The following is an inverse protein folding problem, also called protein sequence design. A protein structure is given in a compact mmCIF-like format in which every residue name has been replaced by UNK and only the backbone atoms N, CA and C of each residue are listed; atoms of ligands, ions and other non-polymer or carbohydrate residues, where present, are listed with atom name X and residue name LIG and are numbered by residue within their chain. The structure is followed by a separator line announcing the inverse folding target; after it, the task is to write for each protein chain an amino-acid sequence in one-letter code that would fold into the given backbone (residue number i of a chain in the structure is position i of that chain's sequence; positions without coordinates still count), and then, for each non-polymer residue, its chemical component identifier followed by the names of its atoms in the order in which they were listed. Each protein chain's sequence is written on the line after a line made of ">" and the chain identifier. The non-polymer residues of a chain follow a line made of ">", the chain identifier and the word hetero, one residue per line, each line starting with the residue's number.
data_IF_577440132801
#
_entry.id   IF_577440132801
#
_cell.length_a   1.000
_cell.length_b   1.000
_cell.length_c   1.000
_cell.angle_alpha   90.00
_cell.angle_beta   90.00
_cell.angle_gamma   90.00
#
_symmetry.space_group_name_H-M   'P 1'
#
loop_
_entity.id
_entity.type
_entity.pdbx_description
1 polymer ?
#
# COMPACT_ATOMS: atom_id res chain seq x y z
N UNK A 1 6.00 9.59 -12.70
CA UNK A 1 6.43 9.37 -12.35
C UNK A 1 8.59 9.12 -12.49
N UNK A 2 9.23 10.08 -11.66
CA UNK A 2 10.84 9.84 -12.19
C UNK A 2 11.04 8.66 -11.27
N UNK A 3 11.78 7.67 -11.90
CA UNK A 3 12.50 6.20 -11.25
C UNK A 3 13.65 7.17 -10.06
N UNK A 4 14.40 7.91 -10.11
CA UNK A 4 14.75 9.18 -9.01
C UNK A 4 14.08 9.53 -7.84
N UNK A 5 12.56 9.59 -8.44
CA UNK A 5 12.05 9.97 -7.02
C UNK A 5 11.53 8.71 -6.83
N UNK A 6 11.16 7.64 -7.41
CA UNK A 6 10.46 6.06 -6.78
C UNK A 6 11.90 5.77 -6.02
N UNK A 7 13.00 5.37 -6.02
CA UNK A 7 14.52 5.40 -5.51
C UNK A 7 14.49 5.88 -4.22
N UNK A 8 14.43 7.06 -4.51
CA UNK A 8 14.47 8.17 -3.18
C UNK A 8 13.36 7.75 -2.30
N UNK A 9 12.08 7.70 -2.57
CA UNK A 9 11.11 7.26 -2.09
C UNK A 9 11.20 5.79 -0.93
N UNK A 10 11.68 4.91 -1.77
CA UNK A 10 11.77 3.57 -0.82
C UNK A 10 13.22 3.84 -0.36
N UNK A 11 14.14 4.17 -0.66
CA UNK A 11 15.30 4.55 0.68
C UNK A 11 14.71 5.20 1.91
N UNK A 12 14.13 6.48 1.64
CA UNK A 12 13.23 6.93 2.42
C UNK A 12 12.22 6.88 3.55
N UNK A 13 11.35 4.99 3.08
CA UNK A 13 11.32 4.23 4.10
C UNK A 13 11.76 3.56 4.15
N UNK A 14 12.61 2.74 4.00
CA UNK A 14 13.33 1.88 4.65
C UNK A 14 13.91 2.28 6.01
N UNK A 15 14.81 3.59 5.11
CA UNK A 15 15.14 4.01 6.67
C UNK A 15 14.74 4.64 7.77
N UNK A 16 13.38 5.41 7.47
CA UNK A 16 12.72 6.22 8.08
C UNK A 16 11.75 4.45 9.41
N UNK A 17 11.32 3.39 8.24
CA UNK A 17 10.93 2.14 9.10
C UNK A 17 12.46 1.77 10.14
N UNK A 18 13.43 1.65 9.56
CA UNK A 18 14.41 1.30 10.08
C UNK A 18 14.80 2.18 11.88
N UNK A 19 14.87 3.63 11.67
CA UNK A 19 14.56 4.57 12.65
C UNK A 19 13.68 4.27 13.72
N UNK A 20 12.26 3.95 13.28
CA UNK A 20 11.05 3.51 14.13
C UNK A 20 11.63 1.82 15.01
N UNK A 21 12.58 1.28 14.38
CA UNK A 21 12.14 -0.03 15.28
C UNK A 21 11.30 -0.96 14.49
N UNK A 22 10.90 -0.84 13.26
CA UNK A 22 10.01 -1.17 12.12
C UNK A 22 11.12 -2.38 11.12
N UNK A 23 10.97 -4.04 11.33
CA UNK A 23 12.02 -4.82 10.07
C UNK A 23 10.98 -5.35 9.04
N UNK A 24 11.65 -5.29 8.17
CA UNK A 24 11.13 -5.72 6.65
C UNK A 24 11.75 -7.21 6.36
N UNK A 25 11.00 -7.76 5.31
CA UNK A 25 11.54 -9.00 5.33
C UNK A 25 12.73 -9.25 3.75
N UNK A 26 13.17 -9.84 4.37
CA UNK A 26 14.64 -9.98 3.22
C UNK A 26 14.18 -9.71 1.62
N UNK A 27 13.25 -9.93 1.26
CA UNK A 27 12.87 -9.45 -0.39
C UNK A 27 12.47 -8.25 -0.74
N UNK A 28 12.65 -7.00 0.62
CA UNK A 28 12.07 -5.67 0.59
C UNK A 28 13.80 -5.15 -0.03
N UNK A 29 14.79 -5.92 -0.30
CA UNK A 29 16.14 -5.42 -0.30
C UNK A 29 16.76 -6.21 -1.69
N UNK A 30 15.95 -7.26 -2.07
CA UNK A 30 16.24 -7.53 -3.61
C UNK A 30 16.56 -6.45 -4.54
N UNK A 31 17.32 -6.66 -4.96
CA UNK A 31 18.04 -5.71 -6.33
C UNK A 31 17.44 -6.06 -7.62
N UNK A 32 17.58 -5.28 -8.21
CA UNK A 32 17.60 -6.15 -10.09
C UNK A 32 18.39 -7.63 -10.05
N UNK A 33 19.39 -7.09 -9.56
CA UNK A 33 20.32 -8.96 -10.26
C UNK A 33 19.77 -9.46 -9.42
N UNK A 34 19.51 -9.40 -7.81
CA UNK A 34 18.78 -10.49 -7.25
C UNK A 34 17.67 -11.47 -8.14
N UNK A 35 16.70 -10.80 -9.00
CA UNK A 35 15.69 -10.99 -8.88
C UNK A 35 15.21 -11.99 -10.15
N UNK A 36 16.79 -11.80 -11.52
CA UNK A 36 17.47 -12.85 -12.43
C UNK A 36 17.36 -13.79 -11.58
N UNK A 37 17.95 -14.37 -10.54
CA UNK A 37 18.18 -15.54 -9.90
C UNK A 37 16.97 -16.60 -8.84
N UNK A 38 15.67 -15.51 -9.32
CA UNK A 38 14.77 -15.61 -8.49
C UNK A 38 13.91 -16.17 -9.35
N UNK A 39 13.76 -17.93 -8.80
CA UNK A 39 12.58 -18.42 -9.49
C UNK A 39 11.15 -18.67 -9.47
N UNK A 40 10.47 -19.98 -9.43
CA UNK A 40 8.84 -19.75 -9.11
C UNK A 40 9.24 -19.81 -7.55
N UNK A 41 9.70 -19.94 -6.80
CA UNK A 41 9.72 -20.06 -5.40
C UNK A 41 9.40 -18.95 -4.78
N UNK A 42 9.86 -17.33 -5.72
CA UNK A 42 9.16 -15.90 -5.49
C UNK A 42 7.47 -16.01 -6.31
N UNK A 43 7.17 -16.82 -6.64
CA UNK A 43 5.58 -16.72 -7.18
C UNK A 43 4.44 -16.14 -6.70
N UNK A 44 4.21 -16.18 -4.85
CA UNK A 44 3.60 -15.68 -4.28
C UNK A 44 4.15 -14.22 -4.70
N UNK A 45 4.96 -13.61 -4.56
CA UNK A 45 5.14 -12.04 -4.40
C UNK A 45 5.08 -11.28 -5.50
N UNK A 46 5.24 -12.29 -6.86
CA UNK A 46 4.69 -11.65 -8.29
C UNK A 46 3.67 -11.90 -7.96
N UNK A 47 2.75 -12.61 -7.95
CA UNK A 47 1.30 -12.83 -8.65
C UNK A 47 -0.02 -12.23 -7.64
N UNK A 48 0.72 -12.29 -6.43
CA UNK A 48 -0.23 -11.54 -5.27
C UNK A 48 0.27 -9.87 -4.81
N UNK A 49 1.62 -9.55 -5.66
CA UNK A 49 1.87 -7.79 -5.53
C UNK A 49 2.09 -7.55 -4.41
N UNK A 50 2.98 -8.19 -3.99
CA UNK A 50 3.75 -7.89 -2.94
C UNK A 50 4.64 -7.07 -2.69
N UNK A 51 5.31 -6.40 -1.98
CA UNK A 51 7.04 -5.41 -1.96
C UNK A 51 5.69 -4.22 -1.85
N UNK A 52 7.31 -3.35 -2.61
CA UNK A 52 7.33 -1.86 -2.95
C UNK A 52 5.98 -1.50 -3.38
N UNK A 53 5.41 -0.32 -3.62
CA UNK A 53 4.78 0.44 -4.62
C UNK A 53 5.00 1.81 -4.47
N UNK A 54 5.27 2.78 -5.28
CA UNK A 54 4.60 4.03 -5.37
C UNK A 54 4.18 4.39 -6.52
N UNK A 55 3.35 5.97 -5.88
CA UNK A 55 2.29 5.59 -6.94
C UNK A 55 1.90 7.65 -6.60
N UNK A 56 2.16 8.39 -7.77
CA UNK A 56 1.32 9.61 -7.43
C UNK A 56 -0.18 9.53 -7.96
N UNK A 57 -0.94 8.78 -8.61
CA UNK A 57 -1.99 8.36 -8.55
C UNK A 57 -2.29 8.76 -10.28
N UNK A 58 -1.19 9.40 -11.02
CA UNK A 58 -1.36 9.61 -12.38
C UNK A 58 -1.30 11.44 -12.22
N UNK A 59 -1.18 11.97 -10.93
CA UNK A 59 -1.49 13.32 -10.56
C UNK A 59 -0.10 14.07 -10.80
N UNK A 60 0.84 13.75 -10.91
CA UNK A 60 2.15 14.57 -11.61
C UNK A 60 2.52 15.35 -10.56
N UNK A 61 2.21 15.35 -9.10
CA UNK A 61 2.33 16.11 -8.06
C UNK A 61 2.33 15.03 -6.66
N UNK A 62 3.44 14.22 -6.84
CA UNK A 62 3.87 13.19 -5.69
C UNK A 62 4.01 13.36 -4.56
N UNK A 63 4.60 15.09 -4.35
CA UNK A 63 4.56 15.06 -2.50
C UNK A 63 3.31 16.02 -2.36
N UNK A 64 2.18 16.17 -2.80
CA UNK A 64 0.75 16.17 -1.85
C UNK A 64 -0.12 15.29 -2.42
N UNK A 65 0.12 14.45 -3.83
CA UNK A 65 -0.92 13.42 -3.91
C UNK A 65 -0.08 12.04 -4.01
N UNK A 66 -0.04 11.23 -3.04
CA UNK A 66 1.48 10.11 -3.75
C UNK A 66 0.84 9.32 -2.44
N UNK A 67 1.87 8.01 -2.97
CA UNK A 67 2.15 6.87 -1.73
C UNK A 67 3.45 6.07 -1.50
N UNK A 68 4.05 5.90 -0.92
CA UNK A 68 4.80 4.34 -0.36
C UNK A 68 4.64 3.72 0.59
N UNK A 69 4.34 2.63 0.09
CA UNK A 69 4.51 1.93 0.74
C UNK A 69 4.70 0.10 0.71
N UNK A 70 4.67 -0.77 1.41
CA UNK A 70 5.03 -1.72 1.19
C UNK A 70 4.28 -3.16 1.21
N UNK A 71 3.92 -4.35 0.68
CA UNK A 71 2.85 -4.81 0.78
C UNK A 71 3.36 -6.39 1.41
N UNK A 72 3.57 -6.42 2.71
CA UNK A 72 4.12 -7.80 3.66
C UNK A 72 3.54 -9.17 2.97
N UNK A 73 2.19 -8.79 3.33
CA UNK A 73 0.90 -10.09 2.57
C UNK A 73 0.10 -9.83 1.96
N UNK A 74 -0.41 -10.74 1.73
CA UNK A 74 -1.66 -10.76 0.95
C UNK A 74 -2.19 -12.21 0.17
N UNK A 75 -3.05 -12.51 -0.27
CA UNK A 75 -3.72 -13.53 -1.28
C UNK A 75 -4.31 -13.04 -2.23
N UNK A 76 -4.91 -13.95 -2.89
CA UNK A 76 -5.30 -13.50 -4.24
C UNK A 76 -6.82 -13.98 -5.16
N UNK A 77 -7.50 -13.38 -5.07
CA UNK A 77 -9.49 -13.69 -5.78
C UNK A 77 -9.16 -14.19 -7.16
N UNK A 78 -7.34 -13.89 -7.72
CA UNK A 78 -7.64 -14.16 -9.36
C UNK A 78 -6.82 -15.09 -9.67
N UNK A 79 -6.32 -15.76 -9.03
CA UNK A 79 -5.26 -17.00 -9.12
C UNK A 79 -5.45 -17.63 -7.64
N UNK A 80 -5.71 -19.11 -8.67
CA UNK A 80 -6.03 -20.26 -7.21
C UNK A 80 -4.55 -20.69 -6.53
N UNK A 81 -4.62 -21.10 -5.46
CA UNK A 81 -3.70 -21.66 -4.78
C UNK A 81 -2.88 -20.19 -3.16
N UNK A 82 -3.69 -19.31 -3.41
CA UNK A 82 -3.21 -18.08 -2.23
C UNK A 82 -4.54 -17.88 -1.72
N UNK A 83 -4.57 -18.95 -1.00
CA UNK A 83 -6.11 -18.86 -0.11
C UNK A 83 -5.99 -17.97 1.22
N UNK A 84 -4.78 -17.16 1.34
CA UNK A 84 -5.23 -16.20 2.50
C UNK A 84 -6.51 -15.21 2.48
N UNK A 85 -7.25 -14.86 3.19
CA UNK A 85 -8.00 -13.83 3.37
C UNK A 85 -8.15 -12.74 4.36
N UNK A 86 -6.75 -12.49 3.85
CA UNK A 86 -6.37 -10.96 5.14
C UNK A 86 -4.67 -10.78 3.96
N UNK A 87 -4.36 -9.30 4.38
CA UNK A 87 -3.58 -8.14 3.59
C UNK A 87 -2.93 -7.94 5.19
N UNK A 88 -1.56 -7.15 4.78
CA UNK A 88 -0.61 -6.43 5.92
C UNK A 88 0.25 -5.10 4.72
N UNK A 89 -0.05 -4.12 5.46
CA UNK A 89 1.09 -3.16 3.96
C UNK A 89 1.75 -2.21 5.83
N UNK A 90 2.47 -1.83 4.93
CA UNK A 90 3.37 -0.72 5.99
C UNK A 90 3.47 0.57 4.74
N UNK A 91 2.81 1.64 5.39
CA UNK A 91 2.99 2.70 4.04
C UNK A 91 3.88 4.06 5.08
N UNK A 92 4.66 4.78 4.56
CA UNK A 92 5.43 6.13 4.34
C UNK A 92 4.26 6.80 4.28
N UNK A 93 4.15 7.58 5.37
CA UNK A 93 3.00 8.66 5.67
C UNK A 93 3.87 10.11 5.89
N UNK A 94 4.59 11.10 4.88
CA UNK A 94 4.96 12.54 5.04
C UNK A 94 3.80 13.30 5.70
N UNK A 95 4.34 14.35 5.91
CA UNK A 95 3.40 15.92 6.34
C UNK A 95 2.91 15.81 5.06
N UNK A 96 1.31 16.30 5.33
CA UNK A 96 0.49 16.54 4.01
C UNK A 96 0.57 16.00 3.06
N UNK A 97 1.33 14.94 2.65
CA UNK A 97 1.15 13.62 1.86
C UNK A 97 -0.20 12.94 1.30
N UNK A 98 -1.46 12.89 0.56
CA UNK A 98 -2.46 11.76 0.67
C UNK A 98 -2.74 11.19 -0.34
N UNK A 99 -2.97 10.33 -0.30
CA UNK A 99 -3.93 9.48 -1.63
C UNK A 99 -5.14 10.05 -1.94
N UNK A 100 -5.31 10.39 -3.44
CA UNK A 100 -6.86 10.65 -3.79
C UNK A 100 -7.87 10.03 -3.05
N UNK A 101 -9.15 10.79 -2.50
CA UNK A 101 -10.54 10.77 -2.24
C UNK A 101 -10.80 8.79 -2.62
N UNK A 102 -10.87 7.88 -1.93
CA UNK A 102 -11.23 6.66 -2.68
C UNK A 102 -11.93 5.70 -1.70
N UNK A 103 -12.98 4.82 -2.06
CA UNK A 103 -13.46 3.80 -1.02
C UNK A 103 -13.10 2.79 -1.63
N UNK A 104 -12.78 1.53 -0.71
CA UNK A 104 -13.00 -0.43 -1.20
C UNK A 104 -14.20 -0.64 -1.69
N UNK A 105 -14.74 -1.49 -2.35
CA UNK A 105 -15.65 -2.29 -3.26
C UNK A 105 -15.80 -3.25 -2.06
N UNK A 106 -15.29 -3.73 -1.73
CA UNK A 106 -15.02 -5.20 -0.41
C UNK A 106 -13.70 -5.19 0.25
N UNK A 107 -12.92 -4.48 0.16
CA UNK A 107 -12.21 -4.36 1.71
C UNK A 107 -12.72 -4.19 2.82
N UNK A 108 -12.19 -4.36 3.31
CA UNK A 108 -12.60 -3.59 4.57
C UNK A 108 -11.17 -3.37 5.07
N UNK A 109 -10.70 -2.70 6.01
CA UNK A 109 -9.14 -2.75 6.38
C UNK A 109 -9.38 -1.61 7.71
N UNK A 110 -7.99 -1.62 8.48
CA UNK A 110 -7.85 -1.10 9.72
C UNK A 110 -6.32 -0.22 9.45
N UNK A 111 -6.42 1.16 9.32
CA UNK A 111 -5.61 2.15 9.21
C UNK A 111 -4.94 1.84 10.83
N UNK A 112 -3.89 1.88 10.84
CA UNK A 112 -2.80 1.57 11.84
C UNK A 112 -1.57 2.84 12.30
N UNK A 113 -2.13 3.81 13.28
CA UNK A 113 -0.50 4.35 13.61
C UNK A 113 0.67 3.61 14.36
N UNK A 114 1.49 3.08 13.35
CA UNK A 114 2.39 2.70 14.39
C UNK A 114 3.80 3.42 14.86
N UNK A 115 4.07 3.87 14.30
CA UNK A 115 5.47 5.07 14.93
C UNK A 115 5.24 6.53 13.62
N UNK A 116 5.86 7.27 14.73
CA UNK A 116 6.09 8.76 14.39
C UNK A 116 5.31 9.99 14.68
N UNK A 117 4.66 10.46 14.27
CA UNK A 117 3.85 11.72 13.96
C UNK A 117 2.23 11.27 14.00
N UNK A 118 1.24 12.20 13.85
CA UNK A 118 0.58 11.57 13.53
C UNK A 118 -0.47 11.34 12.35
N UNK A 119 -1.53 10.46 12.51
CA UNK A 119 -2.24 10.67 11.04
C UNK A 119 -3.94 10.97 11.02
N UNK A 120 -4.11 11.90 9.72
CA UNK A 120 -5.23 12.22 10.18
C UNK A 120 -6.06 11.32 8.50
N UNK A 121 -7.06 10.82 9.42
CA UNK A 121 -8.29 10.22 8.82
C UNK A 121 -9.25 11.03 8.32
N UNK A 122 -9.57 11.21 7.32
CA UNK A 122 -11.18 12.13 6.76
C UNK A 122 -12.13 10.38 6.34
N UNK A 123 -12.95 10.78 6.91
CA UNK A 123 -14.12 9.54 6.33
C UNK A 123 -15.53 10.00 5.99
N UNK A 124 -16.21 9.68 4.77
CA UNK A 124 -17.48 9.67 4.34
C UNK A 124 -18.42 8.67 3.94
N UNK A 125 -18.90 8.27 4.12
CA UNK A 125 -19.79 7.55 3.43
C UNK A 125 -20.11 7.22 1.77
N UNK A 126 -19.65 6.24 1.37
CA UNK A 126 -20.35 6.27 -0.17
C UNK A 126 -21.77 6.07 -0.71
N UNK A 127 -22.52 7.03 -1.39
CA UNK A 127 -23.99 6.88 -1.41
C UNK A 127 -23.97 5.59 -2.89
N UNK A 128 -25.12 5.14 -3.52
CA UNK A 128 -25.99 3.73 -4.01
C UNK A 128 -24.74 4.42 -5.82
N UNK A 129 -24.95 5.90 -5.90
CA UNK A 129 -23.82 6.53 -7.12
C UNK A 129 -22.26 6.69 -7.30
N UNK A 130 -22.08 6.29 -6.06
CA UNK A 130 -20.15 6.31 -5.43
C UNK A 130 -20.17 7.36 -5.13
N UNK A 131 -20.83 8.55 -4.86
CA UNK A 131 -20.42 9.75 -4.67
C UNK A 131 -20.66 10.07 -3.00
N UNK A 132 -19.63 11.15 -2.37
CA UNK A 132 -20.20 11.44 -0.98
C UNK A 132 -21.49 11.74 -0.58
N UNK A 133 -21.87 10.92 0.21
CA UNK A 133 -23.33 10.64 1.45
C UNK A 133 -23.34 11.82 2.03
N UNK A 134 -24.81 12.32 2.61
CA UNK A 134 -24.73 13.39 3.87
C UNK A 134 -25.00 12.54 4.94
N UNK A 135 -25.20 11.48 4.87
CA UNK A 135 -25.25 10.20 6.30
C UNK A 135 -24.20 10.94 7.30
N UNK A 136 -24.99 10.41 8.76
CA UNK A 136 -24.01 10.43 9.90
C UNK A 136 -24.23 8.63 9.81
N UNK A 137 -22.94 8.08 10.09
CA UNK A 137 -22.34 6.92 10.42
C UNK A 137 -21.97 6.75 11.62
N UNK A 138 -21.21 5.42 11.83
CA UNK A 138 -20.59 4.81 13.17
C UNK A 138 -19.02 4.46 12.58
N UNK A 139 -17.94 4.63 13.09
CA UNK A 139 -17.36 3.77 12.96
C UNK A 139 -16.20 3.28 14.42
N UNK A 140 -15.36 2.41 14.37
CA UNK A 140 -14.29 1.92 15.25
C UNK A 140 -13.16 2.40 15.72
N UNK A 141 -12.88 3.07 16.44
CA UNK A 141 -11.49 3.60 16.53
C UNK A 141 -10.70 2.39 18.25
N UNK A 142 -10.03 1.69 17.77
CA UNK A 142 -9.48 0.56 18.85
C UNK A 142 -10.80 -0.28 19.46
N UNK A 143 -11.73 -0.31 18.65
CA UNK A 143 -13.03 -1.06 19.29
C UNK A 143 -13.80 -0.18 19.97
N UNK A 144 -14.04 0.94 20.19
CA UNK A 144 -14.49 2.19 20.66
C UNK A 144 -15.57 2.65 19.54
N UNK A 145 -16.75 2.68 19.81
CA UNK A 145 -17.80 3.01 18.50
C UNK A 145 -18.05 5.00 18.53
N UNK A 146 -17.56 5.45 17.73
CA UNK A 146 -17.51 6.73 17.66
C UNK A 146 -18.99 6.90 16.60
N UNK A 147 -19.88 8.79 16.98
CA UNK A 147 -20.36 8.81 15.82
C UNK A 147 -19.76 9.68 15.00
N UNK A 148 -20.10 9.73 13.44
CA UNK A 148 -19.53 10.28 12.75
C UNK A 148 -20.23 11.15 11.72
N UNK A 149 -20.03 12.47 11.48
CA UNK A 149 -20.80 13.42 10.42
C UNK A 149 -19.66 12.95 8.90
N UNK A 150 -20.18 13.19 7.86
CA UNK A 150 -19.68 13.44 6.68
C UNK A 150 -18.59 14.61 6.46
N UNK A 151 -17.40 14.07 6.78
CA UNK A 151 -16.22 14.22 6.31
C UNK A 151 -15.19 14.70 7.60
N UNK A 152 -15.71 14.38 8.92
CA UNK A 152 -15.05 14.01 9.87
C UNK A 152 -13.62 13.69 9.70
N UNK A 153 -12.87 14.16 10.70
CA UNK A 153 -11.50 13.20 10.62
C UNK A 153 -11.53 12.75 11.83
N UNK A 154 -10.85 11.67 11.96
CA UNK A 154 -9.87 10.71 13.35
C UNK A 154 -8.64 10.72 12.78
N UNK A 155 -8.26 11.75 14.14
CA UNK A 155 -6.44 11.83 14.70
C UNK A 155 -6.10 10.91 15.27
N UNK A 156 -5.22 10.02 15.03
CA UNK A 156 -4.78 8.65 15.33
C UNK A 156 -2.94 9.03 15.53
N UNK A 157 -2.99 9.07 17.16
CA UNK A 157 -1.87 9.05 17.78
C UNK A 157 -1.01 7.85 17.31
N UNK A 158 0.43 7.49 17.91
CA UNK A 158 0.78 6.36 17.79
C UNK A 158 0.36 5.19 18.68
N UNK A 159 -0.13 4.18 17.89
CA UNK A 159 -0.49 3.06 18.76
C UNK A 159 -2.28 2.73 18.41
N UNK A 160 -2.76 4.10 18.03
CA UNK A 160 -4.44 4.25 17.22
C UNK A 160 -3.96 3.40 15.91
N UNK A 161 -5.26 2.90 15.68
CA UNK A 161 -6.15 2.60 14.50
C UNK A 161 -7.55 2.79 15.01
N UNK A 162 -8.23 2.93 13.14
CA UNK A 162 -9.61 2.81 12.64
C UNK A 162 -9.91 1.99 11.90
N UNK A 163 -10.83 0.93 12.04
CA UNK A 163 -11.33 0.36 11.04
C UNK A 163 -12.12 0.79 10.25
N UNK A 164 -12.07 0.89 9.11
CA UNK A 164 -12.60 1.44 7.59
C UNK A 164 -13.48 0.68 6.79
N UNK A 165 -14.93 0.46 7.10
CA UNK A 165 -15.70 -0.67 6.28
C UNK A 165 -15.50 -0.56 4.88
N UNK A 166 -15.73 -1.08 3.99
CA UNK A 166 -15.79 -1.07 2.43
C UNK A 166 -17.17 0.38 2.27
N UNK A 167 -17.26 0.72 1.35
CA UNK A 167 -17.89 2.09 0.95
C UNK A 167 -17.83 3.06 2.07
N UNK A 168 -16.87 3.21 2.81
CA UNK A 168 -16.59 4.03 3.31
C UNK A 168 -15.18 4.72 2.48
N UNK A 169 -15.59 6.09 2.31
CA UNK A 169 -14.74 7.49 1.58
C UNK A 169 -13.44 7.54 2.26
N UNK A 170 -11.99 7.71 2.10
CA UNK A 170 -11.22 7.75 2.95
C UNK A 170 -10.52 8.65 2.54
N UNK A 171 -9.55 9.23 2.83
CA UNK A 171 -8.24 10.19 2.83
C UNK A 171 -7.76 10.03 3.99
N UNK A 172 -6.42 9.61 4.07
CA UNK A 172 -5.56 9.96 5.22
C UNK A 172 -4.04 10.20 4.79
N UNK A 173 -3.45 11.60 5.68
CA UNK A 173 -2.51 12.04 5.74
C UNK A 173 -1.17 11.99 7.10
N UNK A 174 -0.41 12.33 6.99
CA UNK A 174 0.44 12.73 8.36
C UNK A 174 -0.15 14.08 8.81
N UNK A 175 -0.35 14.49 9.89
CA UNK A 175 -0.25 15.19 10.29
C UNK A 175 0.70 16.58 10.90
N UNK A 176 1.01 17.85 10.00
CA UNK A 176 1.64 19.26 9.60
C UNK A 176 2.45 19.23 11.08
N UNK A 177 3.70 19.06 11.33
CA UNK A 177 4.37 19.45 12.28
C UNK A 177 4.41 18.07 13.23
N UNK A 178 4.41 17.02 13.40
CA UNK A 178 4.23 15.87 13.68
C UNK A 178 5.23 14.96 13.54
N UNK A 179 5.96 15.68 12.36
CA UNK A 179 7.12 14.54 11.55
C UNK A 179 6.53 13.40 10.55
N UNK A 180 7.35 12.68 10.08
CA UNK A 180 7.33 11.49 9.67
C UNK A 180 6.53 10.16 10.13
N UNK A 181 5.34 10.11 9.07
CA UNK A 181 4.59 8.90 10.18
C UNK A 181 4.48 7.33 9.29
N UNK A 182 4.10 6.42 10.45
CA UNK A 182 4.41 5.54 9.09
C UNK A 182 3.30 4.31 9.31
N UNK A 183 2.23 4.45 9.03
CA UNK A 183 0.97 3.40 8.81
C UNK A 183 0.81 2.31 8.60
N UNK A 184 0.64 1.13 9.66
CA UNK A 184 0.30 -0.28 8.89
C UNK A 184 -1.52 0.00 8.17
N UNK A 185 -1.57 -1.14 7.55
CA UNK A 185 -2.77 -1.38 7.21
C UNK A 185 -2.71 -2.99 7.17
N UNK A 186 -3.89 -3.27 8.04
CA UNK A 186 -4.65 -4.68 8.28
C UNK A 186 -5.84 -4.36 7.65
N UNK A 187 -5.59 -5.87 6.98
CA UNK A 187 -7.52 -5.80 6.04
C UNK A 187 -7.77 -7.22 5.49
N UNK A 188 -8.76 -7.11 5.02
CA UNK A 188 -9.33 -8.07 3.59
C UNK A 188 -8.35 -8.24 2.67
N UNK A 189 -8.63 -9.13 1.90
CA UNK A 189 -7.58 -9.34 0.72
C UNK A 189 -7.24 -7.57 -0.64
N UNK A 190 -6.59 -7.68 -0.38
CA UNK A 190 -6.67 -5.82 -1.23
C UNK A 190 -6.39 -6.43 -2.92
N UNK A 191 -7.77 -5.74 -3.75
CA UNK A 191 -7.27 -6.09 -5.03
C UNK A 191 -6.86 -4.61 -5.42
N UNK A 192 -5.66 -4.23 -5.51
CA UNK A 192 -5.33 -2.92 -6.38
C UNK A 192 -5.72 -2.64 -7.53
N UNK A 193 -6.60 -3.48 -8.21
CA UNK A 193 -6.47 -3.21 -9.92
C UNK A 193 -8.14 -2.69 -9.83
N UNK A 194 -8.86 -3.49 -8.98
CA UNK A 194 -10.65 -3.28 -9.21
C UNK A 194 -10.98 -2.98 -7.95
N UNK A 195 -10.62 -3.16 -6.90
CA UNK A 195 -11.59 -2.61 -5.70
C UNK A 195 -11.71 -1.09 -5.03
N UNK A 196 -10.12 -0.31 -5.89
CA UNK A 196 -10.27 1.04 -5.46
C UNK A 196 -11.19 1.77 -6.82
N UNK A 197 -11.84 2.70 -6.02
CA UNK A 197 -12.67 3.68 -6.72
C UNK A 197 -12.66 4.96 -6.10
N UNK A 198 -11.69 5.54 -6.81
CA UNK A 198 -11.56 7.13 -6.77
C UNK A 198 -12.38 8.05 -6.87
N UNK A 199 -13.08 8.92 -6.40
CA UNK A 199 -13.68 9.91 -6.73
C UNK A 199 -13.25 10.92 -7.97
N UNK A 200 -11.84 11.11 -7.64
CA UNK A 200 -11.20 11.99 -9.31
C UNK A 200 -10.90 11.31 -9.96
N UNK A 201 -10.36 11.39 -11.14
CA UNK A 201 -10.17 10.52 -12.36
C UNK A 201 -8.49 10.33 -11.54
N UNK A 202 -7.91 9.35 -11.40
CA UNK A 202 -6.78 8.93 -11.11
C UNK A 202 -6.46 6.89 -11.45
N UNK A 203 -4.88 7.13 -11.88
CA UNK A 203 -4.39 5.67 -11.83
C UNK A 203 -3.61 5.31 -10.88
N UNK A 204 -4.18 3.93 -10.31
CA UNK A 204 -3.87 3.25 -9.38
C UNK A 204 -1.87 3.27 -9.82
N UNK A 205 -1.23 2.76 -10.40
CA UNK A 205 -0.03 3.05 -10.84
C UNK A 205 0.73 3.90 -11.91
N UNK A 206 1.93 4.69 -11.51
CA UNK A 206 2.08 5.74 -12.61
C UNK A 206 2.37 5.00 -13.67
N UNK A 207 2.82 6.12 -14.39
CA UNK A 207 3.57 5.89 -15.93
C UNK A 207 4.66 6.33 -15.18
N UNK A 208 6.26 6.06 -15.82
CA UNK A 208 7.56 5.74 -15.05
C UNK A 208 8.57 6.63 -16.07
N UNK A 209 9.08 7.48 -15.79
CA UNK A 209 10.20 7.90 -16.48
C UNK A 209 11.59 7.24 -15.94
N UNK A 210 11.91 6.74 -16.82
CA UNK A 210 13.16 5.64 -16.20
C UNK A 210 14.80 6.93 -16.43
N UNK A 211 14.81 7.92 -15.37
CA UNK A 211 15.73 8.88 -15.70
C UNK A 211 17.12 8.37 -14.62
N UNK A 212 17.07 7.26 -14.29
CA UNK A 212 18.29 6.69 -13.43
C UNK A 212 17.87 5.15 -13.52
N UNK A 213 18.86 4.42 -13.34
CA UNK A 213 18.73 3.03 -13.00
C UNK A 213 17.68 2.63 -12.18
N UNK A 214 16.87 1.78 -12.52
CA UNK A 214 16.07 0.96 -11.36
C UNK A 214 16.91 0.43 -10.38
N UNK A 215 17.01 0.49 -9.16
CA UNK A 215 17.67 -0.35 -8.10
C UNK A 215 16.27 -1.40 -7.23
N UNK A 216 15.13 -1.26 -7.15
CA UNK A 216 14.32 -1.94 -6.68
C UNK A 216 13.10 -2.15 -7.61
N UNK A 217 12.10 -3.64 -7.90
CA UNK A 217 10.94 -3.90 -8.34
C UNK A 217 9.85 -2.99 -7.49
N UNK A 218 9.19 -2.21 -8.48
CA UNK A 218 7.49 -2.40 -7.45
C UNK A 218 6.87 -3.52 -8.50
N UNK A 219 5.90 -3.03 -7.05
CA UNK A 219 5.03 -4.53 -6.85
C UNK A 219 3.91 -5.41 -8.38
N UNK A 220 4.37 -4.44 -9.47
CA UNK A 220 3.70 -4.16 -10.43
C UNK A 220 4.86 -4.67 -11.76
N UNK A 221 5.71 -4.35 -11.62
CA UNK A 221 7.17 -4.68 -12.66
C UNK A 221 7.66 -5.93 -12.47
N UNK A 222 7.77 -6.79 -11.45
CA UNK A 222 8.42 -7.99 -11.40
C UNK A 222 8.62 -9.03 -12.50
N UNK A 223 9.93 -9.43 -12.93
CA UNK A 223 10.15 -10.09 -14.24
C UNK A 223 9.71 -11.09 -14.35
N UNK A 224 8.76 -11.69 -15.57
CA UNK A 224 8.76 -13.48 -15.18
C UNK A 224 9.92 -14.11 -15.02
N UNK A 225 9.41 -15.39 -14.92
CA UNK A 225 10.64 -16.54 -14.47
C UNK A 225 11.28 -16.68 -15.62
N UNK A 226 12.79 -16.44 -15.90
CA UNK A 226 13.77 -16.66 -16.88
C UNK A 226 13.63 -18.20 -17.00
N UNK A 227 13.62 -18.89 -18.60
CA UNK A 227 13.40 -19.98 -19.29
C UNK A 227 14.39 -20.74 -18.21
N UNK A 228 15.90 -20.25 -18.40
CA UNK A 228 17.38 -20.90 -17.88
C UNK A 228 16.80 -21.23 -16.26
N UNK A 229 16.30 -20.50 -15.34
CA UNK A 229 16.34 -20.68 -14.28
C UNK A 229 15.46 -21.99 -13.87
N UNK A 230 14.42 -22.24 -15.11
CA UNK A 230 13.61 -23.76 -14.84
C UNK A 230 14.25 -24.98 -14.89
N UNK A 231 15.27 -24.88 -15.41
CA UNK A 231 16.26 -26.27 -15.93
C UNK A 231 17.49 -26.78 -14.82
N UNK A 232 17.26 -25.39 -14.11
CA UNK A 232 18.60 -26.28 -12.59
C UNK A 232 17.67 -27.08 -11.82
N UNK A 233 16.64 -26.39 -11.20
CA UNK A 233 15.66 -26.91 -10.69
C UNK A 233 15.44 -28.56 -10.76
N UNK A 234 15.02 -29.20 -11.91
CA UNK A 234 15.00 -30.64 -13.01
C UNK A 234 16.05 -31.37 -12.69
N UNK A 235 17.52 -30.66 -12.41
CA UNK A 235 19.14 -31.31 -12.74
C UNK A 235 19.11 -32.21 -11.06
N UNK A 236 18.98 -31.52 -10.04
CA UNK A 236 18.53 -31.75 -8.78
C UNK A 236 18.35 -32.69 -8.05
N UNK A 237 16.55 -33.18 -8.69
CA UNK A 237 15.87 -34.24 -8.44
C UNK A 237 16.20 -35.84 -8.86
N UNK A 238 17.36 -35.95 -9.96
CA UNK A 238 17.52 -36.83 -10.50
C UNK A 238 19.04 -37.54 -10.29
N UNK A 239 19.69 -37.68 -8.93
CA UNK A 239 20.67 -38.55 -8.63
C UNK A 239 20.31 -39.39 -7.41
#
# INVERSE_FOLDING_TARGET
>A
MKRSQINASIELAMKTFREYGISLPGFAYWTVDDWKNKGHEADEIRDCMLGWDVTDFGQGDFTKIGRTLFTLRNGSLRRSGYDKSYAEKLILDPEGQRSPAHFHRTKMEDIINRAGGNILVQLTKANASNERSNEHFTIKVDGVVRDMAPGDIVRLEPGQGVCIPPRTIHQFWGEDGTGLTVSGEVSSLCDDHADNCFLEPSARFPEIDEDEPRRYFLCHEYPAVSQDAALETVSVGAL
#
